data_IF_754922940579
#
_entry.id   IF_754922940579
#
_cell.length_a   1.000
_cell.length_b   1.000
_cell.length_c   1.000
_cell.angle_alpha   90.00
_cell.angle_beta   90.00
_cell.angle_gamma   90.00
#
_symmetry.space_group_name_H-M   'P 1'
#
loop_
_entity.id
_entity.type
_entity.pdbx_description
1 polymer ?
#
# COMPACT_ATOMS: atom_id res chain seq x y z
N UNK A 1 -19.96 -12.12 0.50
CA UNK A 1 -20.66 -10.95 -0.18
C UNK A 1 -20.95 -9.97 0.85
N UNK A 2 -20.67 -8.46 0.70
CA UNK A 2 -21.21 -7.29 1.44
C UNK A 2 -19.70 -6.90 2.52
N UNK A 3 -19.23 -8.17 3.34
CA UNK A 3 -17.67 -7.82 4.13
C UNK A 3 -16.83 -7.04 3.14
N UNK A 4 -16.52 -7.64 2.21
CA UNK A 4 -15.66 -7.44 0.77
C UNK A 4 -15.88 -5.88 0.46
N UNK A 5 -17.06 -5.59 0.06
CA UNK A 5 -17.04 -4.28 -0.26
C UNK A 5 -16.76 -3.44 0.47
N UNK A 6 -16.99 -3.62 2.08
CA UNK A 6 -16.74 -2.32 3.04
C UNK A 6 -15.16 -2.59 2.71
N UNK A 7 -14.32 -3.81 2.85
CA UNK A 7 -12.62 -3.58 2.49
C UNK A 7 -12.56 -2.83 1.36
N UNK A 8 -13.06 -3.24 0.61
CA UNK A 8 -12.33 -2.74 -0.77
C UNK A 8 -12.80 -1.11 -0.81
N UNK A 9 -13.91 -1.01 0.07
CA UNK A 9 -13.87 0.55 -0.18
C UNK A 9 -13.41 1.64 1.00
N UNK A 10 -12.71 0.42 2.21
CA UNK A 10 -11.87 1.20 2.79
C UNK A 10 -10.31 1.07 2.34
N UNK A 11 -9.90 -0.01 1.19
CA UNK A 11 -8.72 0.27 0.72
C UNK A 11 -8.31 0.98 -0.25
N UNK A 12 -9.25 1.15 -1.24
CA UNK A 12 -9.51 2.46 -2.65
C UNK A 12 -9.50 3.71 -1.50
N UNK A 13 -9.98 3.94 -0.87
CA UNK A 13 -10.18 5.26 -0.17
C UNK A 13 -8.27 5.70 0.67
N UNK A 14 -7.48 4.43 1.47
CA UNK A 14 -6.51 4.54 1.47
C UNK A 14 -5.68 4.30 0.31
N UNK A 15 -5.77 3.80 -0.76
CA UNK A 15 -5.03 3.88 -1.69
C UNK A 15 -5.11 5.15 -2.32
N UNK A 16 -5.84 5.77 -2.68
CA UNK A 16 -6.10 7.06 -3.76
C UNK A 16 -5.80 8.46 -2.64
N UNK A 17 -6.33 8.50 -1.14
CA UNK A 17 -6.01 9.45 -0.66
C UNK A 17 -4.40 9.70 -0.45
N UNK A 18 -3.05 8.60 -0.68
CA UNK A 18 -1.84 8.67 -0.64
C UNK A 18 -1.28 7.92 0.83
N UNK A 19 -2.73 7.88 1.51
CA UNK A 19 -2.22 7.06 3.13
C UNK A 19 -1.49 5.94 2.81
N UNK A 20 -1.91 4.82 1.72
CA UNK A 20 -0.87 4.17 1.20
C UNK A 20 0.41 3.98 0.90
N UNK A 21 0.55 5.20 0.81
CA UNK A 21 2.03 5.26 0.08
C UNK A 21 2.83 5.85 1.44
N UNK A 22 2.24 6.73 2.56
CA UNK A 22 2.89 7.19 3.54
C UNK A 22 3.11 5.96 4.70
N UNK A 23 2.18 4.92 4.68
CA UNK A 23 2.48 3.25 5.21
C UNK A 23 3.55 2.48 4.52
N UNK A 24 3.56 2.81 3.02
CA UNK A 24 4.52 1.58 2.53
C UNK A 24 6.21 2.36 3.01
N UNK A 25 6.15 4.07 3.22
CA UNK A 25 7.60 4.33 3.27
C UNK A 25 7.65 4.58 4.47
N UNK A 26 6.85 4.42 5.55
CA UNK A 26 7.21 4.26 6.64
C UNK A 26 7.53 3.35 7.08
N UNK A 27 7.24 1.39 7.01
CA UNK A 27 7.54 0.54 6.87
C UNK A 27 8.67 -0.38 5.93
N UNK A 28 9.06 0.27 4.69
CA UNK A 28 9.78 -0.25 3.53
C UNK A 28 10.96 1.07 3.06
N UNK A 29 10.89 2.79 3.68
CA UNK A 29 11.67 3.26 3.24
C UNK A 29 12.44 4.37 4.56
N UNK A 30 11.69 3.85 5.98
CA UNK A 30 12.50 4.26 7.18
C UNK A 30 12.79 3.44 7.99
N UNK A 31 13.41 3.57 9.04
CA UNK A 31 14.04 2.76 9.92
C UNK A 31 12.76 2.34 10.79
N UNK A 32 12.66 0.76 10.87
CA UNK A 32 11.85 0.03 11.18
C UNK A 32 11.92 -0.63 12.82
N UNK A 33 11.02 -0.49 13.43
CA UNK A 33 11.74 -1.12 15.11
C UNK A 33 11.48 -2.60 14.94
N UNK A 34 12.02 -3.28 15.93
CA UNK A 34 12.89 -2.84 16.91
C UNK A 34 14.63 -2.57 17.14
N UNK A 35 14.82 -3.14 15.80
CA UNK A 35 16.69 -2.44 15.90
C UNK A 35 16.92 -1.52 14.96
N UNK A 36 15.74 -0.75 13.90
CA UNK A 36 15.88 0.59 13.63
C UNK A 36 16.21 0.26 12.19
N UNK A 37 16.04 -0.93 11.44
CA UNK A 37 16.70 -1.44 10.24
C UNK A 37 15.72 -0.82 9.04
N UNK A 38 16.78 -0.30 8.42
CA UNK A 38 15.75 0.00 6.63
C UNK A 38 15.74 -0.81 5.78
N UNK A 39 14.41 -1.52 4.98
CA UNK A 39 14.77 -1.93 4.15
C UNK A 39 15.19 -1.77 2.64
N UNK A 40 15.06 -0.43 2.76
CA UNK A 40 15.17 0.08 1.10
C UNK A 40 14.44 -0.26 0.32
N UNK A 41 12.83 -0.58 0.32
CA UNK A 41 12.68 -0.45 -1.02
C UNK A 41 11.77 0.19 -1.68
N UNK A 42 11.84 0.54 -2.49
CA UNK A 42 10.80 1.62 -2.99
C UNK A 42 9.89 0.94 -3.57
N UNK A 43 8.86 2.00 -4.17
CA UNK A 43 7.34 1.52 -4.10
C UNK A 43 7.47 1.14 -5.93
N UNK A 44 7.22 0.09 -6.35
CA UNK A 44 7.26 -0.62 -7.81
C UNK A 44 6.25 0.26 -8.73
N UNK A 45 6.79 0.95 -9.60
CA UNK A 45 5.64 1.21 -10.32
C UNK A 45 4.07 0.83 -11.04
N UNK A 46 4.43 -1.20 -10.66
CA UNK A 46 2.91 -1.36 -10.63
C UNK A 46 2.45 -1.22 -9.58
N UNK A 47 2.79 -1.29 -8.64
CA UNK A 47 2.08 -1.14 -6.84
C UNK A 47 1.71 0.79 -7.10
N UNK A 48 2.48 1.47 -7.51
CA UNK A 48 2.33 3.15 -7.72
C UNK A 48 0.72 3.01 -9.15
N UNK A 49 0.72 2.21 -9.78
CA UNK A 49 -0.22 2.44 -11.19
C UNK A 49 -1.61 1.44 -9.78
N UNK A 50 -1.67 0.42 -9.32
CA UNK A 50 -2.28 0.08 -8.15
C UNK A 50 -3.58 1.14 -7.13
N UNK A 51 -2.20 2.05 -7.22
CA UNK A 51 -2.73 3.06 -5.59
C UNK A 51 -3.56 4.09 -6.66
N UNK A 52 -3.13 4.37 -7.51
CA UNK A 52 -4.00 5.48 -8.67
C UNK A 52 -5.18 4.71 -8.59
N UNK A 53 -5.25 3.14 -8.94
CA UNK A 53 -6.26 2.14 -9.88
C UNK A 53 -6.70 1.06 -9.09
N UNK A 54 -7.29 1.18 -8.28
CA UNK A 54 -7.10 0.04 -7.06
C UNK A 54 -8.35 -1.02 -7.87
N UNK A 55 -7.56 -2.59 -8.13
CA UNK A 55 -8.44 -3.74 -8.39
C UNK A 55 -7.94 -4.96 -7.66
N UNK A 56 -8.77 -6.17 -8.23
CA UNK A 56 -7.91 -7.44 -7.35
C UNK A 56 -7.64 -8.18 -8.36
N UNK A 57 -6.98 -7.66 -9.18
CA UNK A 57 -6.26 -8.52 -10.60
C UNK A 57 -4.69 -8.94 -9.53
N UNK A 58 -4.57 -10.00 -9.68
CA UNK A 58 -3.19 -11.42 -9.30
C UNK A 58 -1.77 -10.21 -9.83
N UNK A 59 -1.02 -9.76 -9.04
CA UNK A 59 0.20 -9.69 -9.63
C UNK A 59 0.66 -11.04 -10.12
N UNK A 60 1.01 -10.90 -11.44
CA UNK A 60 1.52 -11.85 -12.82
C UNK A 60 3.17 -11.90 -12.29
#
# INVERSE_FOLDING_TARGET
>A
PGFKKVVDAALTKAMTSGDAEKIYNKWFMNPIPPKGLNLNMPLSDEMKGLYQAPNDKAFE
#
